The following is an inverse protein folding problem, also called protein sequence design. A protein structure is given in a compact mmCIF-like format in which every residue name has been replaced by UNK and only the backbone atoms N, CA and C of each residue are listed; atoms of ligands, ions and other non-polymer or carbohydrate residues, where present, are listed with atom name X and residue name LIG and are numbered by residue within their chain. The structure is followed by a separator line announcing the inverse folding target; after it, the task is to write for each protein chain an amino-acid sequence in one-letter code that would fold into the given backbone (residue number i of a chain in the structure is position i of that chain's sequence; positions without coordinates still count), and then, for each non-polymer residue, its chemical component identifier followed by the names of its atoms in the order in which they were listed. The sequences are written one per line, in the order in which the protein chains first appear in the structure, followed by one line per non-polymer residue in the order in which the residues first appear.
data_IF_322845993991
#
_entry.id   IF_322845993991
#
_cell.length_a   1.000
_cell.length_b   1.000
_cell.length_c   1.000
_cell.angle_alpha   90.00
_cell.angle_beta   90.00
_cell.angle_gamma   90.00
#
_symmetry.space_group_name_H-M   'P 1'
#
loop_
_entity.id
_entity.type
_entity.pdbx_description
1 polymer ?
#
# COMPACT_ATOMS: atom_id res chain seq x y z
N UNK A 1 -12.26 -1.66 18.97
CA UNK A 1 -11.54 -2.89 18.13
C UNK A 1 -11.46 -3.56 17.21
N UNK A 2 -13.07 -3.71 16.64
CA UNK A 2 -13.35 -4.79 15.51
C UNK A 2 -13.40 -3.61 14.30
N UNK A 3 -14.03 -2.17 14.42
CA UNK A 3 -13.74 -0.83 12.96
C UNK A 3 -12.38 -0.90 12.57
N UNK A 4 -11.50 -0.74 13.91
CA UNK A 4 -9.74 -0.90 13.64
C UNK A 4 -9.46 -1.79 12.54
N UNK A 5 -10.03 -3.33 12.91
CA UNK A 5 -9.82 -4.27 12.68
C UNK A 5 -10.01 -4.60 11.14
N UNK A 6 -11.60 -4.15 11.12
CA UNK A 6 -12.16 -3.78 9.71
C UNK A 6 -11.22 -3.05 8.19
N UNK A 7 -10.82 -1.61 9.16
CA UNK A 7 -10.42 -0.74 8.18
C UNK A 7 -8.83 -1.36 7.58
N UNK A 8 -8.12 -1.82 8.73
CA UNK A 8 -6.87 -2.76 8.27
C UNK A 8 -7.13 -3.90 7.40
N UNK A 9 -7.86 -4.28 7.44
CA UNK A 9 -8.34 -5.76 6.35
C UNK A 9 -9.22 -4.96 5.18
N UNK A 10 -9.23 -3.96 5.11
CA UNK A 10 -9.77 -3.39 4.23
C UNK A 10 -8.90 -3.16 3.23
N UNK A 11 -7.93 -1.92 3.63
CA UNK A 11 -6.32 -1.64 3.18
C UNK A 11 -5.58 -2.71 2.64
N UNK A 12 -5.88 -3.98 2.94
CA UNK A 12 -4.80 -5.00 2.77
C UNK A 12 -5.81 -5.64 1.49
N UNK A 13 -6.94 -5.71 1.70
CA UNK A 13 -7.81 -6.01 0.48
C UNK A 13 -7.52 -4.99 -0.78
N UNK A 14 -7.52 -3.87 -0.12
CA UNK A 14 -7.20 -2.58 -1.93
C UNK A 14 -6.08 -3.01 -2.31
N UNK A 15 -4.70 -3.08 -1.53
CA UNK A 15 -3.25 -3.27 -2.22
C UNK A 15 -3.39 -4.47 -2.57
N UNK A 16 -4.24 -5.75 -1.84
CA UNK A 16 -4.29 -7.04 -2.74
C UNK A 16 -5.22 -7.12 -4.20
N UNK A 17 -6.52 -6.07 -4.05
CA UNK A 17 -6.85 -6.21 -5.25
C UNK A 17 -6.13 -5.51 -6.42
N UNK A 18 -5.54 -4.17 -6.25
CA UNK A 18 -4.45 -3.66 -7.01
C UNK A 18 -3.53 -4.04 -7.36
N UNK A 19 -2.83 -5.08 -6.40
CA UNK A 19 -1.83 -5.82 -7.43
C UNK A 19 -2.14 -6.94 -8.10
N UNK A 20 -3.37 -7.48 -7.61
CA UNK A 20 -3.96 -8.61 -8.63
C UNK A 20 -4.64 -7.93 -9.78
N UNK A 21 -5.31 -6.76 -10.06
CA UNK A 21 -5.46 -5.98 -11.81
C UNK A 21 -4.11 -5.77 -12.83
N UNK A 22 -2.94 -5.43 -11.43
CA UNK A 22 -1.71 -5.27 -12.43
C UNK A 22 -1.28 -6.74 -12.76
N UNK A 23 -1.48 -7.46 -12.08
CA UNK A 23 -0.85 -9.43 -12.52
C UNK A 23 -1.68 -9.39 -14.05
N UNK A 24 -3.12 -9.05 -14.10
CA UNK A 24 -4.27 -9.56 -15.50
C UNK A 24 -4.10 -8.35 -15.94
N UNK A 25 -3.15 -7.07 -16.38
CA UNK A 25 -3.00 -6.26 -17.33
C UNK A 25 -2.03 -6.44 -17.91
N UNK A 26 -0.85 -7.53 -17.77
CA UNK A 26 0.15 -7.42 -18.01
C UNK A 26 0.20 -9.07 -18.42
N UNK A 27 0.62 -9.08 -19.67
CA UNK A 27 1.44 -10.58 -19.98
C UNK A 27 2.72 -10.88 -19.76
N UNK A 28 2.89 -11.97 -19.19
CA UNK A 28 3.82 -12.50 -19.23
C UNK A 28 5.35 -11.65 -18.60
N UNK A 29 5.41 -11.71 -17.44
CA UNK A 29 6.99 -12.35 -17.03
C UNK A 29 6.23 -11.77 -15.62
N UNK A 30 6.79 -12.93 -14.59
CA UNK A 30 6.85 -13.10 -13.03
C UNK A 30 6.95 -11.63 -12.30
N UNK A 31 6.39 -11.02 -11.92
CA UNK A 31 6.83 -10.38 -10.65
C UNK A 31 7.01 -11.43 -9.35
N UNK A 32 8.24 -10.77 -9.33
CA UNK A 32 9.12 -11.61 -8.09
C UNK A 32 8.69 -10.32 -7.25
N UNK A 33 8.05 -10.38 -5.42
CA UNK A 33 7.11 -9.58 -5.15
C UNK A 33 8.24 -8.54 -4.60
N UNK A 34 9.17 -8.77 -4.86
CA UNK A 34 10.03 -7.61 -3.85
C UNK A 34 10.26 -6.50 -5.66
N UNK A 35 10.11 -6.61 -6.66
CA UNK A 35 10.06 -5.55 -7.56
C UNK A 35 9.62 -4.63 -7.78
N UNK A 36 8.06 -4.93 -7.58
CA UNK A 36 6.88 -4.05 -7.04
C UNK A 36 7.14 -2.95 -6.23
N UNK A 37 8.10 -2.89 -4.99
CA UNK A 37 8.52 -2.23 -3.82
C UNK A 37 9.48 -1.24 -4.84
N UNK A 38 10.06 -1.48 -5.56
CA UNK A 38 11.41 -0.99 -6.41
C UNK A 38 11.13 -0.35 -7.68
N UNK A 39 10.72 0.88 -7.46
CA UNK A 39 11.00 1.40 -8.74
C UNK A 39 10.42 0.88 -10.13
N UNK A 40 9.65 0.91 -10.38
CA UNK A 40 8.97 1.01 -11.83
C UNK A 40 9.54 2.45 -12.51
N UNK A 41 9.81 2.57 -13.76
CA UNK A 41 9.64 4.13 -13.89
C UNK A 41 8.86 3.89 -14.41
N UNK A 42 8.16 4.98 -13.87
CA UNK A 42 6.54 5.99 -13.96
C UNK A 42 6.76 6.04 -15.69
N UNK A 43 5.44 5.89 -16.57
CA UNK A 43 5.36 5.92 -17.84
C UNK A 43 5.66 7.60 -17.72
N UNK A 44 5.92 8.17 -19.06
CA UNK A 44 6.63 9.71 -19.47
C UNK A 44 5.25 10.92 -18.53
N UNK A 45 4.44 9.89 -18.71
CA UNK A 45 2.76 10.94 -18.66
C UNK A 45 2.88 11.23 -16.97
N UNK A 46 3.32 10.04 -16.30
CA UNK A 46 3.16 10.41 -14.91
C UNK A 46 4.48 10.03 -14.42
N UNK A 47 5.14 11.14 -15.02
CA UNK A 47 7.19 11.04 -13.89
C UNK A 47 6.89 12.58 -13.19
N UNK A 48 5.75 13.40 -12.91
CA UNK A 48 5.44 13.87 -12.01
C UNK A 48 5.35 13.76 -10.33
N UNK A 49 5.02 12.12 -11.04
CA UNK A 49 4.55 11.73 -9.45
C UNK A 49 5.89 10.67 -9.36
N UNK A 50 6.58 10.75 -9.74
CA UNK A 50 8.10 10.46 -9.32
C UNK A 50 8.18 10.03 -8.04
N UNK A 51 8.35 11.45 -7.19
CA UNK A 51 8.55 11.57 -5.59
C UNK A 51 7.67 11.22 -4.84
N UNK A 52 6.30 10.88 -5.28
CA UNK A 52 5.50 10.63 -4.71
C UNK A 52 4.67 8.85 -4.46
N UNK A 53 5.50 7.87 -5.36
CA UNK A 53 5.71 7.16 -5.87
C UNK A 53 7.22 6.43 -4.83
N UNK A 54 8.34 7.24 -4.68
CA UNK A 54 9.26 7.41 -3.65
C UNK A 54 8.76 7.11 -2.35
N UNK A 55 7.74 7.54 -1.68
CA UNK A 55 7.06 7.63 -0.38
C UNK A 55 6.40 6.67 -0.14
N UNK A 56 5.42 6.27 -1.33
CA UNK A 56 4.71 5.29 -1.09
C UNK A 56 5.44 3.87 -0.03
N UNK A 57 6.79 3.54 -0.63
CA UNK A 57 7.28 2.42 0.46
C UNK A 57 6.93 2.73 2.30
N UNK A 58 6.47 3.65 2.33
CA UNK A 58 6.55 4.01 4.10
C UNK A 58 5.28 4.16 4.74
N UNK A 59 4.39 3.57 3.63
CA UNK A 59 2.81 3.93 3.68
C UNK A 59 2.69 2.62 4.89
N UNK A 60 3.41 1.71 5.34
CA UNK A 60 3.00 0.44 6.09
C UNK A 60 3.45 0.92 7.18
N UNK A 61 4.70 1.61 7.38
CA UNK A 61 4.87 2.14 8.54
C UNK A 61 4.15 3.40 9.41
N UNK A 62 3.46 3.93 8.82
CA UNK A 62 2.57 5.04 8.85
C UNK A 62 1.10 4.21 9.22
N UNK A 63 0.55 3.40 9.08
CA UNK A 63 -0.23 1.89 9.70
C UNK A 63 -0.29 1.85 10.47
N UNK A 64 0.90 1.19 10.78
CA UNK A 64 1.66 0.59 12.13
C UNK A 64 1.37 1.71 12.96
N UNK A 65 1.93 3.23 13.08
CA UNK A 65 1.68 4.25 13.96
C UNK A 65 0.29 4.36 14.08
N UNK A 66 -0.16 4.59 13.29
CA UNK A 66 -1.91 5.02 13.35
C UNK A 66 -2.41 3.85 14.24
N UNK A 67 -2.13 2.72 14.00
CA UNK A 67 -2.61 1.62 15.11
C UNK A 67 -2.67 2.04 16.52
N UNK A 68 -1.59 2.72 16.78
CA UNK A 68 -1.66 3.12 18.36
C UNK A 68 -2.01 4.83 18.54
N UNK A 69 -1.98 5.35 17.66
CA UNK A 69 -2.73 6.92 17.92
C UNK A 69 -4.61 6.58 18.09
N UNK A 70 -4.74 5.29 17.12
CA UNK A 70 -6.41 5.33 17.25
C UNK A 70 -6.74 4.54 19.35
N UNK A 71 -5.43 3.48 19.23
CA UNK A 71 -5.77 2.64 20.57
C UNK A 71 -5.61 3.95 21.56
N UNK A 72 -4.92 4.76 21.32
CA UNK A 72 -4.85 6.29 22.39
C UNK A 72 -6.01 6.93 22.34
N UNK A 73 -6.43 7.43 21.04
CA UNK A 73 -8.05 8.05 20.74
C UNK A 73 -9.08 7.36 21.76
N UNK A 74 -9.16 5.66 21.84
CA UNK A 74 -10.24 5.47 22.31
C UNK A 74 -9.84 5.21 23.66
N UNK A 75 -8.96 5.55 24.54
CA UNK A 75 -8.19 5.34 25.41
C UNK A 75 -7.76 4.22 26.23
N UNK A 76 -7.12 2.95 24.89
CA UNK A 76 -6.47 1.81 25.17
C UNK A 76 -7.36 0.61 26.40
N UNK A 77 -8.92 1.01 26.26
CA UNK A 77 -9.74 -0.05 26.29
C UNK A 77 -10.04 -1.08 25.33
#
# INVERSE_FOLDING_TARGET
MFVMFNIFQIFKISICIMYTIAFCIGPESSPSPISFVLIAKLPEAYAFLSPIVDFMPVIPFLFFLFAFVWQAAVSFR
#
